data_IF_997409894387
#
_entry.id   IF_997409894387
#
_cell.length_a   1.000
_cell.length_b   1.000
_cell.length_c   1.000
_cell.angle_alpha   90.00
_cell.angle_beta   90.00
_cell.angle_gamma   90.00
#
_symmetry.space_group_name_H-M   'P 1'
#
loop_
_entity.id
_entity.type
_entity.pdbx_description
1 polymer ?
#
# COMPACT_ATOMS: atom_id res chain seq x y z
N UNK A 1 75.24 -1.12 6.54
CA UNK A 1 74.06 -1.10 7.47
C UNK A 1 73.07 -0.70 6.82
N UNK A 2 72.19 -1.61 5.80
CA UNK A 2 70.99 -1.49 4.84
C UNK A 2 69.64 -0.85 6.40
N UNK A 3 69.42 0.18 5.95
CA UNK A 3 67.89 -0.20 6.83
C UNK A 3 66.50 -0.05 6.29
N UNK A 4 66.37 -1.13 6.26
CA UNK A 4 64.91 -1.71 6.05
C UNK A 4 63.53 -0.90 6.60
N UNK A 5 63.12 0.07 5.38
CA UNK A 5 61.55 0.58 5.82
C UNK A 5 60.13 -0.31 5.41
N UNK A 6 60.26 -0.80 6.77
CA UNK A 6 58.68 -1.45 6.36
C UNK A 6 57.40 -0.48 6.33
N UNK A 7 57.24 -0.42 5.01
CA UNK A 7 55.76 0.56 5.34
C UNK A 7 54.90 -0.39 5.12
N UNK A 8 53.90 -0.37 6.63
CA UNK A 8 52.38 -0.58 7.06
C UNK A 8 52.11 0.05 6.32
N UNK A 9 50.94 -0.87 5.85
CA UNK A 9 50.04 -0.20 4.68
C UNK A 9 48.52 -0.29 5.52
N UNK A 10 47.62 0.44 6.19
CA UNK A 10 46.78 0.60 6.93
C UNK A 10 45.72 0.92 6.19
N UNK A 11 44.88 -0.94 5.75
CA UNK A 11 43.65 -0.37 4.86
C UNK A 11 42.45 -0.23 5.85
N UNK A 12 42.18 1.23 5.64
CA UNK A 12 40.81 1.54 5.97
C UNK A 12 39.67 1.03 5.39
N UNK A 13 39.21 0.12 5.96
CA UNK A 13 37.77 -0.08 5.74
C UNK A 13 36.87 0.77 5.86
N UNK A 14 36.51 1.76 5.01
CA UNK A 14 34.97 2.62 5.03
C UNK A 14 33.62 1.28 4.20
N UNK A 15 33.12 1.22 5.80
CA UNK A 15 32.12 0.87 5.65
C UNK A 15 31.12 1.46 5.15
N UNK A 16 30.49 1.70 3.59
CA UNK A 16 29.43 2.35 3.39
C UNK A 16 28.21 2.14 3.73
N UNK A 17 27.41 2.84 4.97
CA UNK A 17 26.44 2.96 5.76
C UNK A 17 25.37 3.10 4.45
N UNK A 18 24.66 2.79 3.75
CA UNK A 18 23.75 2.49 2.97
C UNK A 18 22.72 4.04 3.67
N UNK A 19 22.60 5.22 3.30
CA UNK A 19 21.89 6.18 3.70
C UNK A 19 20.40 5.97 3.23
N UNK A 20 19.37 5.72 4.55
CA UNK A 20 18.28 5.75 3.75
C UNK A 20 17.46 7.14 4.07
N UNK A 21 16.20 7.31 2.85
CA UNK A 21 15.92 8.62 2.99
C UNK A 21 14.31 8.10 2.97
N UNK A 22 13.77 9.25 3.98
CA UNK A 22 12.23 8.65 4.54
C UNK A 22 11.03 10.04 3.66
N UNK A 23 10.24 9.28 2.47
CA UNK A 23 9.35 9.67 1.74
C UNK A 23 7.98 9.61 2.11
N UNK A 24 7.21 10.70 1.47
CA UNK A 24 5.90 10.45 2.45
C UNK A 24 4.82 10.54 0.75
N UNK A 25 3.83 9.71 1.16
CA UNK A 25 2.99 9.81 0.01
C UNK A 25 2.14 11.15 0.29
N UNK A 26 1.71 11.69 -1.04
CA UNK A 26 0.80 12.92 -1.60
C UNK A 26 -0.09 12.51 -1.73
N UNK A 27 -0.65 12.49 -0.54
CA UNK A 27 -2.27 12.43 -0.05
C UNK A 27 -3.38 13.54 -0.88
N UNK A 28 -3.27 14.08 -1.61
CA UNK A 28 -3.81 15.00 -2.73
C UNK A 28 -3.50 14.34 -4.04
N UNK A 29 -2.81 13.71 -4.62
CA UNK A 29 -2.70 13.13 -5.69
C UNK A 29 -3.31 11.23 -5.74
N UNK A 30 -3.13 10.96 -4.41
CA UNK A 30 -3.15 9.61 -4.44
C UNK A 30 -4.67 9.05 -4.13
N UNK A 31 -4.88 8.16 -4.31
CA UNK A 31 -6.11 7.45 -4.39
C UNK A 31 -6.55 5.68 -4.11
N UNK A 32 -7.57 5.41 -3.44
CA UNK A 32 -8.01 4.04 -3.64
C UNK A 32 -8.96 3.82 -4.02
N UNK A 33 -9.64 2.72 -5.23
CA UNK A 33 -11.12 2.63 -5.12
C UNK A 33 -11.58 1.09 -5.42
N UNK A 34 -12.32 1.21 -4.62
CA UNK A 34 -13.12 -0.46 -4.53
C UNK A 34 -14.33 -0.53 -5.73
N UNK A 35 -14.09 -1.20 -6.27
CA UNK A 35 -15.73 -1.86 -6.96
C UNK A 35 -16.13 -3.47 -6.63
N UNK A 36 -17.31 -3.14 -5.83
CA UNK A 36 -18.20 -4.11 -5.93
C UNK A 36 -19.39 -4.78 -6.50
N UNK A 37 -19.90 -6.34 -6.92
CA UNK A 37 -20.58 -6.52 -7.93
C UNK A 37 -21.47 -7.10 -6.75
N UNK A 38 -23.05 -6.89 -7.44
CA UNK A 38 -24.29 -7.86 -7.11
C UNK A 38 -24.99 -8.25 -8.24
N UNK A 39 -26.04 -8.79 -7.92
CA UNK A 39 -27.14 -9.34 -9.60
C UNK A 39 -26.97 -8.32 -10.12
N UNK A 40 -27.80 -7.37 -9.38
CA UNK A 40 -28.83 -5.97 -9.85
C UNK A 40 -28.07 -5.41 -10.20
N UNK A 41 -26.47 -4.81 -9.38
CA UNK A 41 -26.02 -3.59 -9.84
C UNK A 41 -24.53 -3.82 -9.27
N UNK A 42 -23.90 -2.76 -9.75
CA UNK A 42 -22.95 -2.67 -9.46
C UNK A 42 -22.46 -1.24 -8.40
N UNK A 43 -21.40 -0.92 -7.83
CA UNK A 43 -21.07 0.31 -6.86
C UNK A 43 -19.24 0.03 -6.53
N UNK A 44 -19.17 1.37 -6.20
CA UNK A 44 -17.56 1.64 -6.43
C UNK A 44 -17.39 2.72 -5.30
N UNK A 45 -16.93 3.10 -4.44
CA UNK A 45 -16.25 3.87 -3.51
C UNK A 45 -14.60 4.31 -3.57
N UNK A 46 -14.43 5.65 -3.81
CA UNK A 46 -13.51 5.80 -3.43
C UNK A 46 -12.57 6.67 -2.41
N UNK A 47 -11.84 6.43 -1.71
CA UNK A 47 -10.61 7.49 -1.13
C UNK A 47 -9.34 7.55 -1.48
N UNK A 48 -9.13 9.06 -0.94
CA UNK A 48 -8.56 10.26 -2.15
C UNK A 48 -7.68 10.58 -0.66
N UNK A 49 -7.94 10.21 0.23
CA UNK A 49 -7.23 10.63 1.81
C UNK A 49 -6.26 9.41 2.59
N UNK A 50 -5.64 9.33 1.37
CA UNK A 50 -4.42 7.76 1.81
C UNK A 50 -2.90 8.43 2.39
N UNK A 51 -2.62 7.58 3.19
CA UNK A 51 -1.19 8.01 4.28
C UNK A 51 -0.49 7.05 3.73
N UNK A 52 1.00 7.47 3.78
CA UNK A 52 2.05 6.32 4.02
C UNK A 52 3.23 7.33 3.92
N UNK A 53 4.18 5.98 4.19
CA UNK A 53 5.57 6.26 4.09
C UNK A 53 6.33 5.46 3.55
N UNK A 54 7.48 5.86 2.99
CA UNK A 54 8.38 4.96 2.14
C UNK A 54 9.42 4.95 2.42
N UNK A 55 10.37 3.90 3.29
CA UNK A 55 11.91 3.91 3.15
C UNK A 55 12.48 3.64 2.40
N UNK A 56 13.18 4.21 1.30
CA UNK A 56 13.91 4.26 0.62
C UNK A 56 15.68 4.23 0.54
N UNK A 57 16.71 3.59 -0.03
CA UNK A 57 18.21 4.07 -0.20
C UNK A 57 18.16 4.58 -0.85
N UNK A 58 18.53 6.24 -0.45
CA UNK A 58 19.06 7.20 -1.23
C UNK A 58 19.74 7.04 -2.73
N UNK A 59 21.06 6.95 -2.33
CA UNK A 59 21.81 5.97 -3.26
C UNK A 59 21.39 5.51 -4.73
N UNK A 60 20.45 4.32 -4.67
CA UNK A 60 19.81 3.79 -5.55
C UNK A 60 18.16 4.08 -5.81
N UNK A 61 17.72 4.61 -4.72
CA UNK A 61 15.99 5.06 -4.95
C UNK A 61 15.41 3.57 -4.44
N UNK A 62 15.95 2.55 -4.41
CA UNK A 62 15.51 1.51 -4.25
C UNK A 62 14.82 1.22 -2.82
N UNK A 63 13.28 0.93 -3.01
CA UNK A 63 12.26 1.40 -1.35
C UNK A 63 12.97 0.30 -0.97
N UNK A 64 13.01 0.32 0.36
CA UNK A 64 12.89 -0.55 1.50
C UNK A 64 12.00 -1.31 2.72
N UNK A 65 10.93 -0.45 2.63
CA UNK A 65 10.02 -0.47 2.98
C UNK A 65 8.85 0.37 2.53
N UNK A 66 7.20 -0.04 2.38
CA UNK A 66 6.52 0.68 2.68
C UNK A 66 5.50 0.44 3.28
N UNK A 67 4.73 1.38 4.04
CA UNK A 67 3.66 1.48 4.73
C UNK A 67 2.84 2.46 4.74
N UNK A 68 1.20 1.96 4.34
CA UNK A 68 0.12 2.80 3.88
C UNK A 68 -1.10 2.59 4.73
N UNK A 69 -2.07 3.41 4.95
CA UNK A 69 -3.16 4.10 5.73
C UNK A 69 -4.50 4.09 5.17
N UNK A 70 -5.33 3.56 5.24
CA UNK A 70 -6.53 4.24 4.75
C UNK A 70 -7.50 4.08 5.68
N UNK A 71 -8.44 5.55 6.05
CA UNK A 71 -9.59 5.35 7.09
C UNK A 71 -10.69 4.64 6.24
N UNK A 72 -11.20 3.78 7.21
CA UNK A 72 -12.74 3.22 6.35
C UNK A 72 -13.52 4.22 6.27
N UNK A 73 -13.60 4.98 7.14
CA UNK A 73 -14.92 6.46 6.73
C UNK A 73 -14.48 7.53 5.68
N UNK A 74 -13.54 7.07 5.16
CA UNK A 74 -13.10 8.50 3.92
C UNK A 74 -12.99 7.49 2.66
N UNK A 75 -13.71 6.36 2.71
CA UNK A 75 -14.52 5.99 1.35
C UNK A 75 -15.88 6.61 1.06
N UNK A 76 -16.22 7.08 0.17
CA UNK A 76 -17.07 7.78 -0.34
C UNK A 76 -17.70 7.16 -2.11
N UNK A 77 -18.75 6.51 -2.05
CA UNK A 77 -19.28 6.44 -2.59
C UNK A 77 -20.27 7.10 -3.85
N UNK A 78 -20.29 8.32 -3.43
CA UNK A 78 -21.53 9.04 -3.91
C UNK A 78 -23.08 8.76 -3.69
N UNK A 79 -22.71 8.50 -2.52
CA UNK A 79 -24.39 7.48 -1.76
C UNK A 79 -24.45 7.31 0.09
N UNK A 80 -24.67 8.64 0.17
CA UNK A 80 -24.78 8.58 1.75
C UNK A 80 -25.33 7.54 2.84
N UNK A 81 -26.42 6.92 1.98
CA UNK A 81 -26.82 5.98 2.80
C UNK A 81 -26.45 4.31 2.37
N UNK A 82 -25.56 4.24 1.57
CA UNK A 82 -24.93 2.96 1.10
C UNK A 82 -23.41 3.19 1.98
N UNK A 83 -22.76 4.29 1.94
CA UNK A 83 -21.52 4.94 2.92
C UNK A 83 -21.78 4.82 4.53
N UNK A 84 -22.99 5.31 5.02
CA UNK A 84 -23.88 5.09 6.44
C UNK A 84 -23.59 3.28 6.66
N UNK A 85 -24.06 2.76 5.65
CA UNK A 85 -24.01 1.28 6.04
C UNK A 85 -23.02 0.40 5.66
N UNK A 86 -22.17 0.94 4.88
CA UNK A 86 -20.87 0.15 5.10
C UNK A 86 -20.25 0.64 6.02
N UNK A 87 -20.02 1.42 6.95
CA UNK A 87 -19.30 2.09 8.24
C UNK A 87 -19.71 0.99 9.18
N UNK A 88 -21.39 0.58 9.18
CA UNK A 88 -21.94 -0.38 10.15
C UNK A 88 -21.82 -1.63 9.80
N UNK A 89 -21.55 -2.21 8.81
CA UNK A 89 -20.84 -3.99 7.93
C UNK A 89 -19.72 -3.89 8.89
N UNK A 90 -19.16 -2.62 8.26
CA UNK A 90 -17.47 -2.97 8.51
C UNK A 90 -17.15 -2.70 10.00
N UNK A 91 -18.24 -2.60 10.96
CA UNK A 91 -17.80 -2.15 12.25
C UNK A 91 -16.88 -0.88 12.39
N UNK A 92 -16.62 0.15 11.91
CA UNK A 92 -15.88 0.99 11.61
C UNK A 92 -15.63 2.03 12.27
N UNK A 93 -16.39 1.93 13.55
CA UNK A 93 -16.22 2.71 14.97
C UNK A 93 -15.23 1.39 15.96
N UNK A 94 -15.10 0.40 15.64
CA UNK A 94 -13.61 -0.65 16.28
C UNK A 94 -12.84 -0.90 15.30
N UNK A 95 -12.96 -0.98 13.78
CA UNK A 95 -11.51 -1.45 12.91
C UNK A 95 -11.46 0.00 11.99
N UNK A 96 -11.42 1.28 12.21
CA UNK A 96 -11.38 2.51 11.48
C UNK A 96 -10.62 2.67 10.78
N UNK A 97 -9.64 1.78 10.48
CA UNK A 97 -8.34 1.67 9.37
C UNK A 97 -8.36 0.36 8.61
N UNK A 98 -7.53 0.83 7.12
CA UNK A 98 -7.13 -0.72 6.24
C UNK A 98 -5.63 -0.03 6.26
N UNK A 99 -4.64 -0.89 6.71
CA UNK A 99 -3.19 -0.86 7.10
C UNK A 99 -2.34 -2.00 5.74
N UNK A 100 -1.23 -1.80 5.15
CA UNK A 100 -0.83 -2.31 4.19
C UNK A 100 1.03 -2.19 4.62
N UNK A 101 1.35 -2.93 5.22
CA UNK A 101 3.06 -2.89 5.48
C UNK A 101 3.41 -3.59 4.10
N UNK A 102 4.53 -3.36 3.93
CA UNK A 102 5.61 -4.77 3.35
C UNK A 102 7.04 -4.24 3.14
N UNK A 103 8.35 -4.92 3.60
CA UNK A 103 9.83 -5.25 4.01
C UNK A 103 9.72 -5.77 2.70
N UNK A 104 9.42 -7.10 2.21
CA UNK A 104 9.99 -7.62 1.36
C UNK A 104 9.29 -6.98 -0.34
N UNK A 105 10.86 -6.41 -1.02
CA UNK A 105 10.09 -5.17 -2.02
C UNK A 105 11.09 -6.05 -3.30
N UNK A 106 10.36 -6.73 -4.60
CA UNK A 106 10.90 -7.33 -5.74
C UNK A 106 11.18 -6.36 -7.20
N UNK A 107 12.22 -5.82 -7.29
CA UNK A 107 12.03 -4.94 -8.78
C UNK A 107 11.99 -5.79 -10.16
N UNK A 108 11.20 -5.58 -10.76
CA UNK A 108 11.29 -6.61 -11.93
C UNK A 108 11.37 -4.68 -13.10
N UNK A 109 10.97 -5.12 -14.37
CA UNK A 109 11.64 -4.22 -15.15
C UNK A 109 11.30 -3.07 -15.08
N UNK A 110 9.87 -2.86 -15.03
CA UNK A 110 8.76 -1.78 -15.06
C UNK A 110 7.67 -1.96 -14.28
N UNK A 111 7.60 -3.15 -12.94
CA UNK A 111 7.17 -3.12 -11.80
C UNK A 111 7.71 -3.30 -10.83
N UNK A 112 7.13 -3.04 -9.98
CA UNK A 112 7.63 -3.44 -8.30
C UNK A 112 7.01 -4.03 -7.47
N UNK A 113 6.73 -5.64 -7.06
CA UNK A 113 6.49 -6.73 -6.32
C UNK A 113 6.31 -6.21 -4.51
N UNK A 114 5.09 -5.75 -4.37
CA UNK A 114 5.22 -5.63 -2.38
C UNK A 114 4.73 -6.92 -1.96
N UNK A 115 5.47 -7.67 -1.81
CA UNK A 115 5.05 -9.09 -0.53
C UNK A 115 5.04 -8.41 0.85
N UNK A 116 3.74 -7.83 1.22
CA UNK A 116 3.82 -7.57 2.75
C UNK A 116 2.15 -8.07 3.17
N UNK A 117 1.78 -7.84 4.77
CA UNK A 117 0.61 -8.08 5.57
C UNK A 117 -0.18 -6.94 5.35
N UNK A 118 -1.78 -7.28 5.12
CA UNK A 118 -2.81 -6.58 4.96
C UNK A 118 -3.56 -6.36 5.87
N UNK A 119 -4.23 -5.80 7.23
CA UNK A 119 -4.22 -5.22 7.87
C UNK A 119 -6.29 -4.74 7.85
N UNK A 120 -6.99 -5.52 8.19
CA UNK A 120 -8.52 -4.78 7.67
C UNK A 120 -9.44 -5.78 8.23
N UNK A 121 -10.49 -4.94 9.34
CA UNK A 121 -11.63 -5.53 10.17
C UNK A 121 -10.44 -6.36 11.58
N UNK A 122 -9.40 -5.73 11.74
CA UNK A 122 -8.81 -6.57 12.79
C UNK A 122 -7.99 -7.98 12.81
N UNK A 123 -8.21 -8.44 11.17
CA UNK A 123 -7.54 -9.35 10.96
C UNK A 123 -6.54 -8.90 9.74
N UNK A 124 -5.22 -9.87 9.90
CA UNK A 124 -4.23 -9.83 9.32
C UNK A 124 -3.92 -10.54 8.24
N UNK A 125 -3.68 -10.66 6.85
CA UNK A 125 -3.09 -11.65 5.33
C UNK A 125 -2.11 -11.47 5.46
N UNK A 126 -1.33 -11.95 4.77
CA UNK A 126 -0.30 -11.77 3.53
C UNK A 126 -1.20 -11.43 2.67
N UNK A 127 -0.48 -10.40 1.70
CA UNK A 127 -1.08 -10.09 0.63
C UNK A 127 0.31 -9.44 -0.40
N UNK A 128 0.06 -10.19 -1.86
CA UNK A 128 1.40 -9.83 -2.93
C UNK A 128 1.24 -8.45 -3.53
N UNK A 129 1.13 -7.53 -3.55
CA UNK A 129 0.88 -6.52 -4.58
C UNK A 129 1.37 -6.16 -5.59
N UNK A 130 0.88 -6.10 -7.07
CA UNK A 130 1.88 -5.68 -8.22
C UNK A 130 1.57 -4.02 -8.18
N UNK A 131 2.29 -2.99 -8.75
CA UNK A 131 2.45 -1.73 -8.90
C UNK A 131 3.17 -2.04 -10.01
N UNK A 132 3.07 -1.26 -11.15
CA UNK A 132 3.79 -0.37 -12.41
C UNK A 132 3.93 0.94 -11.79
N UNK A 133 5.07 1.08 -12.06
CA UNK A 133 6.11 2.33 -11.92
C UNK A 133 6.02 3.50 -12.87
N UNK A 134 5.56 4.46 -12.29
CA UNK A 134 6.06 6.14 -13.63
C UNK A 134 6.92 7.13 -12.68
N UNK A 135 8.22 6.94 -13.28
CA UNK A 135 8.80 8.34 -12.68
C UNK A 135 8.60 9.33 -13.64
N UNK A 136 8.71 10.73 -12.36
CA UNK A 136 8.99 11.87 -13.06
C UNK A 136 10.58 12.86 -11.98
N UNK A 137 10.77 13.85 -12.27
CA UNK A 137 11.46 14.40 -11.73
C UNK A 137 11.25 14.80 -10.72
N UNK A 138 10.25 15.25 -10.32
CA UNK A 138 9.81 15.41 -8.58
C UNK A 138 9.09 14.73 -8.38
N UNK A 139 8.15 13.60 -8.98
CA UNK A 139 7.12 12.74 -8.40
C UNK A 139 7.39 10.82 -8.69
N UNK A 140 7.48 9.92 -7.85
CA UNK A 140 7.12 8.59 -8.80
C UNK A 140 5.98 7.97 -7.90
N UNK A 141 5.35 7.57 -9.25
CA UNK A 141 3.84 6.93 -9.33
C UNK A 141 4.08 5.54 -9.02
N UNK A 142 3.24 5.13 -8.35
CA UNK A 142 2.48 3.39 -8.37
C UNK A 142 1.13 3.64 -8.40
N UNK A 143 0.97 2.78 -9.66
CA UNK A 143 -0.51 2.22 -9.94
C UNK A 143 -0.96 1.09 -10.29
N UNK A 144 -1.31 -0.03 -9.86
CA UNK A 144 -2.11 -1.34 -10.00
C UNK A 144 -3.31 -1.58 -9.34
N UNK A 145 -3.96 -2.83 -9.16
CA UNK A 145 -5.05 -3.38 -9.28
C UNK A 145 -4.94 -4.73 -8.38
N UNK A 146 -5.59 -4.87 -7.23
CA UNK A 146 -5.61 -6.48 -6.40
C UNK A 146 -7.22 -6.76 -6.30
N UNK A 147 -7.21 -7.98 -6.12
CA UNK A 147 -8.92 -8.08 -5.03
C UNK A 147 -8.26 -8.58 -3.97
N UNK A 148 -9.54 -8.42 -3.20
CA UNK A 148 -10.09 -9.28 -1.95
C UNK A 148 -11.46 -10.20 -1.59
N UNK A 149 -11.10 -10.85 -0.64
CA UNK A 149 -12.78 -11.25 -0.75
C UNK A 149 -12.99 -10.58 0.90
N UNK A 150 -13.93 -10.24 0.86
CA UNK A 150 -14.47 -9.35 2.67
C UNK A 150 -14.40 -10.94 3.74
N UNK A 151 -14.72 -11.74 3.24
CA UNK A 151 -15.05 -12.91 4.01
C UNK A 151 -13.54 -13.12 4.75
N UNK A 152 -12.83 -12.89 4.17
CA UNK A 152 -10.85 -13.61 4.26
C UNK A 152 -10.83 -12.40 5.80
N UNK A 153 -11.45 -11.65 6.17
CA UNK A 153 -11.58 -10.69 7.18
C UNK A 153 -12.78 -10.57 8.25
N UNK A 154 -13.02 -11.47 8.54
CA UNK A 154 -14.31 -12.04 9.35
C UNK A 154 -15.75 -11.11 8.71
N UNK A 155 -15.76 -10.73 7.63
CA UNK A 155 -16.95 -9.46 7.12
C UNK A 155 -17.98 -10.41 6.78
N UNK A 156 -19.55 -9.81 7.43
CA UNK A 156 -20.52 -11.00 7.09
C UNK A 156 -20.70 -10.19 5.46
N UNK A 157 -21.11 -11.04 5.04
CA UNK A 157 -21.55 -10.18 3.90
C UNK A 157 -22.79 -9.69 3.83
N UNK A 158 -23.55 -8.52 3.40
CA UNK A 158 -25.11 -8.28 3.19
C UNK A 158 -25.83 -8.57 2.20
N UNK A 159 -26.93 -8.72 2.81
CA UNK A 159 -27.88 -9.14 1.28
C UNK A 159 -29.14 -8.82 1.13
N UNK A 160 -28.97 -8.41 -0.41
CA UNK A 160 -30.38 -7.60 -1.08
C UNK A 160 -30.87 -8.37 -1.69
N UNK A 161 -32.41 -7.89 -0.76
CA UNK A 161 -33.97 -9.52 -1.86
C UNK A 161 -33.05 -10.69 -1.83
N UNK A 162 -32.82 -10.87 -0.52
CA UNK A 162 -32.40 -12.67 -0.20
C UNK A 162 -30.68 -12.83 -0.81
N UNK A 163 -30.62 -12.29 -1.75
CA UNK A 163 -29.24 -12.55 -2.67
C UNK A 163 -28.19 -11.94 -2.05
N UNK A 164 -26.95 -12.80 -1.64
CA UNK A 164 -25.91 -12.31 -0.57
C UNK A 164 -24.91 -11.39 -2.06
N UNK A 165 -24.49 -10.42 -1.99
CA UNK A 165 -22.92 -10.01 -2.65
C UNK A 165 -22.22 -10.91 -2.62
N UNK A 166 -21.44 -10.75 -3.93
CA UNK A 166 -20.49 -11.31 -4.48
C UNK A 166 -19.05 -10.99 -3.87
N UNK A 167 -18.53 -12.29 -2.82
CA UNK A 167 -17.36 -12.27 -2.02
C UNK A 167 -16.24 -12.04 -2.78
N UNK A 168 -16.38 -10.80 -3.51
CA UNK A 168 -15.26 -10.68 -4.30
C UNK A 168 -15.08 -9.16 -4.81
N UNK A 169 -14.10 -8.25 -3.70
CA UNK A 169 -13.95 -6.27 -4.39
C UNK A 169 -12.88 -6.81 -5.50
N UNK A 170 -12.83 -5.88 -5.92
CA UNK A 170 -11.71 -5.17 -7.29
C UNK A 170 -11.15 -4.21 -6.70
N UNK A 171 -10.18 -3.97 -6.18
CA UNK A 171 -9.58 -2.62 -6.10
C UNK A 171 -8.20 -2.35 -7.11
N UNK A 172 -8.44 -1.32 -7.40
CA UNK A 172 -7.56 0.24 -8.59
C UNK A 172 -6.96 1.07 -7.36
N UNK A 173 -5.41 1.48 -7.43
CA UNK A 173 -4.92 2.28 -6.98
C UNK A 173 -4.14 3.18 -7.34
N UNK A 174 -3.37 4.22 -6.67
CA UNK A 174 -2.71 5.39 -7.26
C UNK A 174 -2.14 5.87 -6.45
N UNK A 175 -0.51 5.43 -5.93
CA UNK A 175 -0.49 6.25 -4.81
C UNK A 175 0.72 7.16 -5.33
N UNK A 176 0.98 8.73 -5.11
CA UNK A 176 2.12 8.96 -5.61
C UNK A 176 3.25 9.71 -4.29
N UNK A 177 4.62 9.41 -4.54
CA UNK A 177 4.93 9.56 -3.33
C UNK A 177 6.12 10.72 -3.98
N UNK A 178 6.18 11.65 -3.27
CA UNK A 178 7.19 13.42 -3.34
C UNK A 178 8.66 12.80 -3.23
N UNK A 179 9.36 13.18 -4.18
CA UNK A 179 10.75 13.20 -4.16
C UNK A 179 11.39 13.98 -3.07
#
# INVERSE_FOLDING_TARGET
>A
MFLRISTLFILFNFSSFAQEVRLKVDNKSSFIEYAGKHLLHNWEGINQKIQGIVIANEASGKFIEIALLANVKDFDSNNSGRDAHSLEVLEALRYPEVKFYSDQIVYNSDAILFKGSLEFHGVSIEKTILAKVSKTPSQLELTGQFQLAPSDFGIELPSFMTVKMKDLLDFTFRIVIDN
#
